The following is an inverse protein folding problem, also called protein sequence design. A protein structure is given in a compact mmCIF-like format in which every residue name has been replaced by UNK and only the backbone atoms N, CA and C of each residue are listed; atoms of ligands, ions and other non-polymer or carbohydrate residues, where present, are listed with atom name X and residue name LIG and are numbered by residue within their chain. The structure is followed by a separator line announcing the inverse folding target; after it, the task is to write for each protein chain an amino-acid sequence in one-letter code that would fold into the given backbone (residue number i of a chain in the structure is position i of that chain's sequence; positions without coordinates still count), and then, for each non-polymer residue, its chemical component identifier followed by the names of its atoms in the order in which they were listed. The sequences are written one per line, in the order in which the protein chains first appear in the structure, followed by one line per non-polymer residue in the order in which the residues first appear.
data_IF_873727233932
#
_entry.id   IF_873727233932
#
_cell.length_a   1.000
_cell.length_b   1.000
_cell.length_c   1.000
_cell.angle_alpha   90.00
_cell.angle_beta   90.00
_cell.angle_gamma   90.00
#
_symmetry.space_group_name_H-M   'P 1'
#
loop_
_entity.id
_entity.type
_entity.pdbx_description
1 polymer ?
#
# COMPACT_ATOMS: atom_id res chain seq x y z
N UNK A 1 -26.56 59.40 -51.16
CA UNK A 1 -26.55 58.52 -49.96
C UNK A 1 -26.78 57.32 -49.50
N UNK A 2 -26.20 56.41 -49.11
CA UNK A 2 -25.09 56.54 -47.74
C UNK A 2 -24.21 55.51 -48.41
N UNK A 3 -22.92 55.65 -48.85
CA UNK A 3 -21.91 54.63 -48.97
C UNK A 3 -20.97 54.76 -48.02
N UNK A 4 -21.57 54.52 -46.46
CA UNK A 4 -20.89 54.82 -45.55
C UNK A 4 -20.63 54.00 -44.49
N UNK A 5 -20.59 52.52 -44.79
CA UNK A 5 -20.43 51.61 -43.66
C UNK A 5 -19.60 49.96 -44.06
N UNK A 6 -18.16 51.03 -44.74
CA UNK A 6 -16.85 49.96 -45.06
C UNK A 6 -15.46 50.64 -44.01
N UNK A 7 -16.07 51.43 -43.60
CA UNK A 7 -14.79 52.37 -42.84
C UNK A 7 -14.88 51.39 -40.39
N UNK A 8 -15.46 51.60 -40.20
CA UNK A 8 -16.13 50.78 -39.05
C UNK A 8 -15.29 49.93 -38.80
N UNK A 9 -14.99 48.90 -39.67
CA UNK A 9 -15.06 47.35 -39.72
C UNK A 9 -13.24 47.81 -39.25
N UNK A 10 -12.33 48.34 -39.41
CA UNK A 10 -10.75 48.07 -39.92
C UNK A 10 -10.09 49.00 -38.47
N UNK A 11 -10.65 49.28 -38.09
CA UNK A 11 -10.30 50.10 -36.54
C UNK A 11 -10.35 49.54 -35.61
N UNK A 12 -10.77 48.25 -35.03
CA UNK A 12 -10.90 47.38 -33.84
C UNK A 12 -10.11 46.12 -33.87
N UNK A 13 -9.05 46.11 -35.25
CA UNK A 13 -8.32 45.06 -35.31
C UNK A 13 -6.68 45.63 -35.16
N UNK A 14 -6.34 46.88 -34.54
CA UNK A 14 -5.50 47.27 -34.89
C UNK A 14 -4.40 48.15 -33.14
N UNK A 15 -5.01 47.79 -32.30
CA UNK A 15 -4.54 48.02 -30.86
C UNK A 15 -4.55 47.25 -29.69
N UNK A 16 -4.74 45.64 -29.98
CA UNK A 16 -4.17 44.83 -29.43
C UNK A 16 -3.24 43.84 -29.63
N UNK A 17 -2.50 44.22 -30.63
CA UNK A 17 -1.27 44.08 -30.43
C UNK A 17 0.20 44.92 -29.68
N UNK A 18 0.90 44.28 -29.07
CA UNK A 18 1.64 44.84 -28.14
C UNK A 18 0.50 45.21 -26.45
N UNK A 19 0.84 44.07 -25.70
CA UNK A 19 1.08 43.76 -24.26
C UNK A 19 0.69 43.14 -23.49
N UNK A 20 0.55 41.60 -23.79
CA UNK A 20 0.79 40.44 -22.80
C UNK A 20 1.19 39.37 -23.67
N UNK A 21 3.09 39.11 -23.56
CA UNK A 21 3.63 37.91 -23.38
C UNK A 21 2.92 37.31 -21.78
N UNK A 22 1.85 36.74 -22.13
CA UNK A 22 1.01 35.19 -21.30
C UNK A 22 2.46 34.49 -21.28
N UNK A 23 3.50 34.93 -20.03
CA UNK A 23 4.24 33.62 -20.21
C UNK A 23 2.88 32.20 -20.34
N UNK A 24 2.89 31.16 -20.58
CA UNK A 24 2.33 29.99 -20.66
C UNK A 24 3.01 29.43 -19.33
N UNK A 25 3.07 29.71 -18.22
CA UNK A 25 3.56 28.86 -17.42
C UNK A 25 2.80 27.62 -17.42
N UNK A 26 3.52 26.52 -18.16
CA UNK A 26 2.82 25.42 -18.18
C UNK A 26 2.20 24.62 -17.31
N UNK A 27 1.05 24.92 -17.59
CA UNK A 27 0.17 24.26 -16.79
C UNK A 27 0.09 22.67 -16.63
N UNK A 28 1.15 22.18 -15.70
CA UNK A 28 1.38 20.91 -15.49
C UNK A 28 -0.10 20.18 -15.10
N UNK A 29 -0.60 19.57 -16.27
CA UNK A 29 -1.71 19.18 -15.98
C UNK A 29 -1.11 17.79 -15.27
N UNK A 30 -2.41 17.67 -14.18
CA UNK A 30 -2.14 16.50 -13.33
C UNK A 30 -2.64 14.92 -14.69
N UNK A 31 -2.00 14.09 -14.18
CA UNK A 31 -2.40 12.74 -15.31
C UNK A 31 -3.77 11.97 -14.27
N UNK A 32 -4.79 12.36 -14.76
CA UNK A 32 -5.78 11.21 -14.47
C UNK A 32 -5.51 9.56 -13.81
N UNK A 33 -5.90 9.70 -12.91
CA UNK A 33 -5.67 8.27 -11.93
C UNK A 33 -6.16 6.80 -12.81
N UNK A 34 -4.95 6.17 -12.98
CA UNK A 34 -5.38 4.95 -13.86
C UNK A 34 -6.00 3.75 -13.03
N UNK A 35 -6.63 3.26 -13.24
CA UNK A 35 -7.14 2.07 -12.61
C UNK A 35 -7.00 0.00 -13.13
N UNK A 36 -5.78 -0.05 -12.63
CA UNK A 36 -5.97 -2.02 -13.15
C UNK A 36 -6.53 -2.83 -12.06
N UNK A 37 -7.18 -3.34 -12.88
CA UNK A 37 -8.45 -4.05 -11.97
C UNK A 37 -9.06 -5.43 -13.06
N UNK A 38 -9.58 -6.41 -12.49
CA UNK A 38 -10.83 -7.26 -12.84
C UNK A 38 -11.43 -7.81 -11.57
N UNK A 39 -12.30 -8.86 -12.15
CA UNK A 39 -13.59 -9.33 -11.65
C UNK A 39 -12.64 -10.03 -10.28
N UNK A 40 -11.82 -10.59 -10.43
CA UNK A 40 -10.85 -11.32 -9.30
C UNK A 40 -9.01 -11.01 -9.49
N UNK A 41 -8.57 -11.56 -8.49
CA UNK A 41 -6.91 -11.23 -8.38
C UNK A 41 -5.94 -12.01 -9.61
N UNK A 42 -6.96 -12.78 -10.54
CA UNK A 42 -6.22 -13.18 -11.15
C UNK A 42 -6.35 -12.44 -12.41
N UNK A 43 -7.49 -11.90 -13.04
CA UNK A 43 -8.25 -11.02 -14.09
C UNK A 43 -7.24 -9.20 -13.35
N UNK A 44 -6.83 -9.23 -12.25
CA UNK A 44 -6.53 -8.09 -11.90
C UNK A 44 -5.12 -8.33 -12.58
N UNK A 45 -4.28 -9.08 -11.92
CA UNK A 45 -2.99 -9.09 -12.35
C UNK A 45 -2.55 -9.44 -13.79
N UNK A 46 -3.69 -9.85 -14.41
CA UNK A 46 -3.32 -9.94 -15.74
C UNK A 46 -3.63 -7.98 -16.58
N UNK A 47 -4.79 -7.49 -15.58
CA UNK A 47 -4.83 -6.16 -15.98
C UNK A 47 -3.25 -5.10 -16.11
N UNK A 48 -2.53 -5.65 -14.99
CA UNK A 48 -1.29 -5.32 -14.29
C UNK A 48 -0.37 -5.66 -15.74
N UNK A 49 -0.26 -7.01 -16.14
CA UNK A 49 0.37 -7.21 -17.00
C UNK A 49 0.32 -6.66 -18.32
N UNK A 50 -1.44 -6.05 -18.97
CA UNK A 50 -1.45 -5.72 -20.34
C UNK A 50 -1.09 -4.22 -20.13
N UNK A 51 -1.08 -3.90 -18.87
CA UNK A 51 -0.99 -2.50 -19.13
C UNK A 51 0.83 -1.82 -19.23
N UNK A 52 1.57 -2.67 -18.56
CA UNK A 52 3.57 -2.43 -18.50
C UNK A 52 3.74 -3.69 -19.54
N UNK A 53 3.14 -4.49 -19.96
CA UNK A 53 4.37 -5.29 -21.06
C UNK A 53 2.91 -5.62 -22.07
N UNK A 54 3.84 -5.21 -23.26
CA UNK A 54 3.45 -5.30 -24.52
C UNK A 54 3.86 -7.28 -24.79
N UNK A 55 4.89 -7.56 -24.47
CA UNK A 55 5.51 -8.75 -24.57
C UNK A 55 5.93 -9.31 -23.33
N UNK A 56 6.70 -10.46 -23.26
CA UNK A 56 7.54 -10.66 -22.15
C UNK A 56 8.22 -12.37 -22.31
N UNK A 57 9.56 -12.72 -22.50
CA UNK A 57 9.55 -14.06 -22.86
C UNK A 57 9.19 -14.59 -21.31
N UNK A 58 9.40 -14.14 -20.35
CA UNK A 58 9.40 -15.17 -19.03
C UNK A 58 7.90 -14.21 -18.41
N UNK A 59 7.18 -15.19 -17.97
CA UNK A 59 6.22 -15.17 -16.46
C UNK A 59 6.20 -15.52 -15.48
N UNK A 60 6.40 -14.59 -14.36
CA UNK A 60 6.29 -15.12 -13.10
C UNK A 60 5.11 -15.70 -12.64
N UNK A 61 4.50 -16.89 -12.17
CA UNK A 61 3.75 -17.70 -11.94
C UNK A 61 3.62 -17.94 -10.57
N UNK A 62 2.38 -16.90 -9.34
CA UNK A 62 2.83 -17.10 -7.96
C UNK A 62 1.21 -17.32 -7.61
N UNK A 63 1.12 -18.27 -6.25
CA UNK A 63 -0.56 -18.69 -6.26
C UNK A 63 -1.27 -17.26 -5.56
N UNK A 64 -2.29 -17.28 -5.68
CA UNK A 64 -3.30 -16.17 -5.78
C UNK A 64 -3.96 -16.50 -4.68
N UNK A 65 -4.14 -17.57 -4.12
CA UNK A 65 -4.37 -18.30 -2.26
C UNK A 65 -3.87 -17.95 -1.36
N UNK A 66 -2.20 -17.59 -1.33
CA UNK A 66 -1.72 -17.81 -0.33
C UNK A 66 -0.47 -16.97 -0.72
N UNK A 67 0.28 -16.02 0.15
CA UNK A 67 1.01 -15.10 0.10
C UNK A 67 2.40 -15.41 0.34
N UNK A 68 2.76 -16.40 1.13
CA UNK A 68 4.11 -17.01 1.45
C UNK A 68 5.29 -16.90 0.93
N UNK A 69 4.59 -18.03 0.17
CA UNK A 69 6.09 -18.37 -1.07
C UNK A 69 6.25 -16.76 -1.73
N UNK A 70 4.87 -16.33 -2.07
CA UNK A 70 4.76 -14.93 -2.78
C UNK A 70 5.89 -13.84 -2.96
N UNK A 71 5.87 -13.67 -1.36
CA UNK A 71 6.49 -12.16 -0.93
C UNK A 71 7.55 -12.14 -1.45
N UNK A 72 8.87 -13.17 -1.76
CA UNK A 72 9.56 -13.06 -2.16
C UNK A 72 10.02 -13.05 -4.14
N UNK A 73 9.08 -13.16 -4.87
CA UNK A 73 8.76 -13.06 -5.97
C UNK A 73 9.15 -11.56 -7.05
N UNK A 74 9.11 -10.78 -6.35
CA UNK A 74 9.66 -9.35 -7.06
C UNK A 74 10.80 -9.18 -7.93
N UNK A 75 11.63 -9.51 -6.90
CA UNK A 75 13.34 -9.72 -7.13
C UNK A 75 13.40 -10.69 -8.64
N UNK A 76 12.70 -11.73 -8.58
CA UNK A 76 12.90 -12.38 -9.86
C UNK A 76 12.27 -11.73 -11.30
N UNK A 77 11.16 -11.49 -10.75
CA UNK A 77 10.42 -10.61 -12.16
C UNK A 77 10.62 -9.49 -12.52
N UNK A 78 11.42 -8.80 -11.23
CA UNK A 78 12.63 -7.35 -12.38
C UNK A 78 13.75 -8.30 -12.75
N UNK A 79 14.56 -9.04 -12.28
CA UNK A 79 15.51 -10.03 -13.17
C UNK A 79 15.63 -10.43 -14.56
N UNK A 80 14.12 -10.63 -14.89
CA UNK A 80 13.56 -11.42 -15.81
C UNK A 80 12.69 -10.07 -16.63
N UNK A 81 12.42 -8.62 -16.16
CA UNK A 81 11.70 -7.73 -16.80
C UNK A 81 10.55 -8.58 -17.14
N UNK A 82 9.80 -9.34 -16.30
CA UNK A 82 8.45 -10.10 -16.23
C UNK A 82 7.49 -9.92 -15.34
N UNK A 83 6.12 -9.86 -15.93
CA UNK A 83 4.74 -9.78 -15.03
C UNK A 83 5.04 -10.94 -14.47
N UNK A 84 4.30 -10.79 -12.99
CA UNK A 84 3.50 -11.51 -12.26
C UNK A 84 2.25 -11.80 -12.36
N UNK A 85 2.17 -13.25 -12.83
CA UNK A 85 0.52 -13.32 -13.21
C UNK A 85 0.40 -14.51 -11.92
N UNK A 86 -1.24 -14.65 -10.97
CA UNK A 86 -1.41 -15.00 -10.22
C UNK A 86 -2.12 -16.44 -10.87
N UNK A 87 -2.07 -17.49 -10.09
CA UNK A 87 -2.92 -18.77 -10.55
C UNK A 87 -3.69 -19.58 -9.09
N UNK A 88 -5.12 -20.07 -9.04
CA UNK A 88 -5.22 -21.05 -8.13
C UNK A 88 -4.26 -21.94 -7.99
N UNK A 89 -4.46 -22.67 -7.06
CA UNK A 89 -3.59 -23.50 -5.98
C UNK A 89 -3.57 -24.86 -6.87
N UNK A 90 -4.51 -25.15 -7.62
CA UNK A 90 -4.98 -26.56 -8.38
C UNK A 90 -5.44 -26.17 -9.88
N UNK A 91 -5.56 -25.08 -10.23
CA UNK A 91 -6.46 -25.03 -11.59
C UNK A 91 -5.86 -23.48 -12.54
N UNK A 92 -4.62 -23.57 -13.49
CA UNK A 92 -4.21 -22.14 -13.88
C UNK A 92 -5.34 -21.93 -14.82
N UNK A 93 -5.77 -20.44 -14.73
CA UNK A 93 -7.22 -19.73 -15.01
C UNK A 93 -6.78 -19.61 -16.42
N UNK A 94 -8.24 -19.55 -17.16
CA UNK A 94 -7.67 -19.59 -18.42
C UNK A 94 -7.54 -17.98 -18.82
N UNK A 95 -8.05 -17.03 -18.18
CA UNK A 95 -6.97 -15.24 -18.12
C UNK A 95 -6.16 -15.43 -18.06
N UNK A 96 -5.16 -16.08 -17.51
CA UNK A 96 -4.10 -16.11 -17.34
C UNK A 96 -3.02 -17.02 -18.38
N UNK A 97 -4.14 -18.91 -18.62
CA UNK A 97 -3.33 -18.81 -19.85
C UNK A 97 -3.60 -17.89 -21.30
N UNK A 98 -4.41 -17.55 -21.69
CA UNK A 98 -4.60 -16.78 -22.72
C UNK A 98 -3.45 -15.23 -22.27
N UNK A 99 -3.42 -14.77 -21.33
CA UNK A 99 -1.91 -13.74 -20.66
C UNK A 99 -0.65 -14.23 -21.52
N UNK A 100 -0.59 -15.31 -20.84
CA UNK A 100 0.47 -15.87 -21.10
C UNK A 100 0.71 -15.88 -22.44
N UNK A 101 -0.04 -16.48 -23.52
CA UNK A 101 0.09 -16.51 -24.63
C UNK A 101 0.45 -15.08 -25.56
N UNK A 102 -0.61 -14.37 -25.19
CA UNK A 102 -0.53 -12.80 -25.57
C UNK A 102 1.21 -12.29 -25.25
N UNK A 103 1.60 -12.17 -24.12
CA UNK A 103 3.15 -12.02 -23.84
C UNK A 103 3.68 -12.46 -24.89
N UNK A 104 3.56 -13.89 -25.46
CA UNK A 104 4.41 -14.66 -26.09
C UNK A 104 5.50 -15.29 -25.44
N UNK A 105 5.60 -15.83 -24.20
CA UNK A 105 6.12 -16.26 -22.92
C UNK A 105 6.50 -17.33 -23.35
N UNK A 106 8.13 -17.87 -23.39
CA UNK A 106 8.87 -18.75 -23.79
C UNK A 106 9.11 -19.90 -22.54
N UNK A 107 8.78 -19.34 -21.21
CA UNK A 107 9.56 -19.52 -19.80
C UNK A 107 8.17 -19.22 -18.87
N UNK A 108 8.11 -20.13 -18.21
CA UNK A 108 7.42 -19.76 -16.79
C UNK A 108 8.31 -19.99 -15.51
N UNK A 109 8.44 -19.03 -14.00
CA UNK A 109 9.06 -19.27 -13.34
C UNK A 109 7.90 -19.57 -12.38
N UNK A 110 7.49 -20.61 -11.91
CA UNK A 110 6.54 -20.54 -10.81
C UNK A 110 7.15 -20.21 -9.38
N UNK A 111 6.94 -19.84 -8.25
CA UNK A 111 7.16 -19.23 -7.03
C UNK A 111 6.32 -20.02 -6.27
N UNK A 112 7.09 -21.25 -5.18
CA UNK A 112 6.50 -21.82 -4.32
C UNK A 112 6.45 -23.44 -4.78
N UNK A 113 5.96 -24.16 -3.50
CA UNK A 113 5.84 -25.63 -3.68
C UNK A 113 5.07 -26.31 -4.06
N UNK A 114 4.99 -27.47 -4.39
CA UNK A 114 3.40 -27.82 -5.09
C UNK A 114 1.98 -27.64 -4.41
N UNK A 115 2.12 -27.31 -2.72
CA UNK A 115 0.94 -27.06 -2.13
C UNK A 115 0.71 -26.02 -2.03
N UNK A 116 1.66 -24.94 -3.19
CA UNK A 116 1.29 -23.45 -3.24
C UNK A 116 0.54 -23.76 -5.20
N UNK A 117 1.26 -24.06 -5.96
CA UNK A 117 1.08 -24.01 -7.03
C UNK A 117 0.96 -25.71 -7.96
N UNK A 118 0.35 -26.29 -7.72
CA UNK A 118 0.04 -28.18 -8.00
C UNK A 118 1.12 -28.35 -9.48
N UNK A 119 1.21 -29.68 -8.85
CA UNK A 119 2.37 -29.98 -10.43
C UNK A 119 1.81 -30.55 -12.12
N UNK A 120 -0.13 -30.16 -11.31
CA UNK A 120 -0.79 -30.68 -12.68
C UNK A 120 -0.88 -28.75 -13.20
N UNK A 121 -0.33 -27.92 -12.98
CA UNK A 121 -0.50 -26.40 -13.22
C UNK A 121 0.75 -26.70 -14.06
N UNK A 122 1.73 -27.60 -13.87
CA UNK A 122 3.17 -27.52 -14.40
C UNK A 122 3.26 -28.08 -15.68
N UNK A 123 2.47 -29.30 -15.24
CA UNK A 123 2.03 -30.25 -16.67
C UNK A 123 1.08 -29.73 -17.50
N UNK A 124 0.49 -28.49 -17.34
CA UNK A 124 -0.90 -27.95 -18.27
C UNK A 124 0.07 -26.85 -18.91
N UNK A 125 1.15 -26.25 -18.12
CA UNK A 125 1.68 -25.17 -18.93
C UNK A 125 3.25 -25.63 -19.57
N UNK A 126 3.24 -26.95 -19.14
CA UNK A 126 4.88 -27.78 -20.49
C UNK A 126 4.17 -27.66 -21.65
N UNK A 127 2.44 -28.37 -21.25
CA UNK A 127 1.48 -29.28 -22.30
C UNK A 127 1.83 -27.97 -23.16
N UNK A 128 1.65 -26.69 -22.75
CA UNK A 128 2.36 -25.03 -23.65
C UNK A 128 3.03 -24.92 -24.34
N UNK A 129 3.93 -25.84 -24.46
CA UNK A 129 5.28 -26.09 -24.94
C UNK A 129 6.46 -24.62 -24.13
N UNK A 130 5.82 -24.40 -23.42
CA UNK A 130 7.01 -23.41 -22.05
C UNK A 130 7.45 -24.52 -21.39
N UNK A 131 9.05 -23.38 -21.22
CA UNK A 131 10.12 -24.22 -20.21
C UNK A 131 9.87 -23.87 -18.89
N UNK A 132 9.27 -24.60 -18.11
CA UNK A 132 8.56 -24.29 -16.73
C UNK A 132 9.65 -24.71 -15.59
N UNK A 133 10.46 -23.40 -14.61
CA UNK A 133 11.16 -23.77 -14.10
C UNK A 133 10.60 -23.33 -12.28
N UNK A 134 10.41 -24.50 -11.15
CA UNK A 134 9.87 -24.35 -10.61
C UNK A 134 11.02 -23.41 -9.15
N UNK A 135 10.49 -22.53 -8.38
CA UNK A 135 11.56 -21.81 -7.28
C UNK A 135 10.25 -22.31 -6.11
N UNK A 136 10.77 -23.16 -5.44
CA UNK A 136 9.48 -23.61 -4.45
C UNK A 136 10.45 -24.36 -3.24
N UNK A 137 10.47 -23.90 -1.90
CA UNK A 137 11.20 -25.52 -0.94
C UNK A 137 9.88 -25.55 0.04
N UNK A 138 10.07 -26.69 1.22
CA UNK A 138 8.93 -26.90 1.62
C UNK A 138 7.98 -26.19 2.66
N UNK A 139 8.72 -24.87 2.85
CA UNK A 139 7.87 -23.62 3.24
C UNK A 139 7.99 -22.63 3.02
N UNK A 140 7.37 -21.88 3.52
CA UNK A 140 7.80 -19.72 2.72
C UNK A 140 9.30 -19.94 2.96
N UNK A 141 10.23 -20.17 4.34
CA UNK A 141 11.86 -19.49 4.79
C UNK A 141 12.66 -19.93 3.70
N UNK A 142 12.12 -21.81 3.31
CA UNK A 142 12.84 -22.69 2.03
C UNK A 142 12.86 -21.91 0.32
N UNK A 143 11.77 -21.29 0.26
CA UNK A 143 11.32 -20.69 -0.84
C UNK A 143 12.12 -19.26 -0.97
N UNK A 144 12.23 -18.45 0.18
CA UNK A 144 12.98 -17.36 -0.20
C UNK A 144 14.28 -17.62 -0.15
N UNK A 145 14.77 -18.50 0.41
CA UNK A 145 16.35 -19.06 0.14
C UNK A 145 16.11 -19.41 -1.15
N UNK A 146 15.49 -20.43 -1.66
CA UNK A 146 15.58 -20.96 -2.96
C UNK A 146 15.48 -19.67 -3.82
N UNK A 147 14.52 -18.96 -3.80
CA UNK A 147 14.54 -17.58 -4.46
C UNK A 147 16.21 -17.06 -4.66
N UNK A 148 16.43 -16.62 -3.31
CA UNK A 148 17.81 -15.78 -3.21
C UNK A 148 18.86 -16.42 -3.85
N UNK A 149 18.84 -17.75 -3.61
CA UNK A 149 20.24 -18.54 -4.95
C UNK A 149 20.03 -18.39 -6.08
N UNK A 150 19.00 -18.41 -6.11
CA UNK A 150 18.54 -18.05 -8.00
C UNK A 150 18.89 -16.78 -8.27
N UNK A 151 18.65 -15.90 -7.68
CA UNK A 151 19.15 -14.61 -7.90
C UNK A 151 20.63 -14.26 -7.93
N UNK A 152 21.37 -14.86 -7.27
CA UNK A 152 23.02 -15.12 -7.57
C UNK A 152 23.48 -14.99 -6.06
N UNK A 153 24.82 -14.25 -6.64
CA UNK A 153 25.84 -13.57 -5.29
C UNK A 153 24.63 -11.86 -5.70
N UNK A 154 24.82 -11.67 -3.98
CA UNK A 154 24.21 -10.42 -4.11
C UNK A 154 24.70 -9.53 -2.57
N UNK A 155 24.93 -8.48 -2.42
CA UNK A 155 25.66 -7.71 -1.80
C UNK A 155 24.39 -6.73 -0.67
N UNK A 156 23.25 -7.48 -0.70
CA UNK A 156 22.37 -6.62 0.00
C UNK A 156 21.18 -7.71 -0.15
N UNK A 157 20.75 -7.67 1.04
CA UNK A 157 19.36 -8.24 1.35
C UNK A 157 18.27 -7.67 2.60
N UNK A 158 17.12 -8.31 2.33
CA UNK A 158 15.89 -7.42 2.73
C UNK A 158 15.69 -9.15 3.48
N UNK A 159 14.97 -8.73 4.67
CA UNK A 159 14.26 -9.55 6.00
C UNK A 159 13.24 -8.96 6.54
N UNK A 160 12.41 -9.64 5.68
CA UNK A 160 11.00 -9.73 6.27
C UNK A 160 9.94 -10.59 7.00
N UNK A 161 9.11 -10.58 7.99
CA UNK A 161 8.02 -11.47 8.78
C UNK A 161 7.33 -12.48 7.27
N UNK A 162 7.69 -14.09 7.73
CA UNK A 162 7.04 -14.50 6.96
C UNK A 162 5.19 -14.80 7.16
N UNK A 163 5.04 -14.11 8.19
CA UNK A 163 3.94 -14.07 8.52
C UNK A 163 2.83 -12.89 8.54
N UNK A 164 3.22 -12.12 7.66
CA UNK A 164 2.14 -11.17 6.90
C UNK A 164 3.13 -10.74 5.58
N UNK A 165 2.46 -10.03 4.83
CA UNK A 165 2.84 -9.64 4.00
C UNK A 165 3.13 -8.37 3.90
N UNK A 166 2.48 -7.02 4.64
CA UNK A 166 2.60 -6.13 4.34
C UNK A 166 3.90 -5.18 4.50
N UNK A 167 4.78 -5.96 5.32
CA UNK A 167 6.69 -5.58 5.77
C UNK A 167 7.00 -5.95 4.46
N UNK A 168 7.07 -7.00 3.54
CA UNK A 168 7.43 -7.55 1.91
C UNK A 168 7.18 -6.75 1.08
N UNK A 169 5.66 -6.63 0.69
CA UNK A 169 5.39 -5.39 0.12
C UNK A 169 5.59 -3.96 -0.09
N UNK A 170 6.20 -3.56 0.94
CA UNK A 170 6.60 -2.05 1.21
C UNK A 170 7.78 -2.24 0.20
N UNK A 171 8.75 -3.17 0.61
CA UNK A 171 9.71 -2.95 0.19
C UNK A 171 9.99 -3.77 -1.34
N UNK A 172 9.53 -4.70 -1.82
CA UNK A 172 9.49 -5.42 -2.64
C UNK A 172 9.65 -4.63 -4.14
N UNK A 173 9.15 -3.48 -4.32
CA UNK A 173 9.95 -2.40 -5.39
C UNK A 173 11.42 -2.34 -5.66
N UNK A 174 11.55 -1.64 -4.10
CA UNK A 174 13.24 -1.26 -4.08
C UNK A 174 14.32 -2.29 -3.59
N UNK A 175 13.43 -3.58 -3.39
CA UNK A 175 14.38 -5.06 -3.34
C UNK A 175 14.65 -4.94 -4.86
N UNK A 176 13.81 -5.26 -5.65
CA UNK A 176 13.69 -5.51 -6.97
C UNK A 176 14.59 -4.47 -7.92
N UNK A 177 14.99 -3.72 -7.56
CA UNK A 177 15.49 -2.63 -8.45
C UNK A 177 17.01 -2.51 -7.95
N UNK A 178 17.06 -3.31 -6.60
CA UNK A 178 18.40 -2.53 -6.05
C UNK A 178 19.21 -4.37 -5.86
N UNK A 179 17.75 -5.68 -6.68
CA UNK A 179 18.85 -6.92 -6.79
C UNK A 179 18.81 -7.47 -5.11
N UNK A 180 18.04 -7.21 -4.62
CA UNK A 180 18.12 -7.56 -3.33
C UNK A 180 16.89 -8.46 -3.22
N UNK A 181 17.42 -10.20 -2.77
CA UNK A 181 16.55 -11.37 -2.24
C UNK A 181 15.89 -10.67 -0.98
N UNK A 182 14.49 -11.00 -0.97
CA UNK A 182 13.60 -10.94 0.32
C UNK A 182 13.41 -12.00 1.00
N UNK A 183 14.29 -12.44 1.75
CA UNK A 183 14.52 -14.01 2.50
C UNK A 183 13.27 -13.19 4.32
N UNK A 184 12.42 -14.31 4.14
CA UNK A 184 11.32 -14.65 4.85
C UNK A 184 11.83 -15.36 6.34
N UNK A 185 11.38 -14.38 7.87
CA UNK A 185 11.94 -15.22 8.87
C UNK A 185 10.44 -15.33 10.05
N UNK A 186 10.68 -15.84 10.87
CA UNK A 186 10.01 -16.12 12.38
C UNK A 186 10.44 -14.66 13.37
N UNK A 187 9.03 -14.52 14.20
CA UNK A 187 9.27 -13.99 15.24
C UNK A 187 10.58 -13.71 15.82
N UNK A 188 11.00 -14.95 16.57
CA UNK A 188 11.99 -15.30 17.57
C UNK A 188 13.81 -15.44 17.06
N UNK A 189 13.35 -16.23 15.49
CA UNK A 189 14.82 -16.78 15.24
C UNK A 189 14.50 -16.85 13.73
N UNK A 190 16.10 -16.86 12.85
CA UNK A 190 16.02 -17.30 11.73
C UNK A 190 15.77 -19.08 11.10
N UNK A 191 14.73 -18.92 10.67
CA UNK A 191 14.90 -20.50 10.23
C UNK A 191 16.34 -20.82 9.68
N UNK A 192 16.73 -22.71 10.10
CA UNK A 192 18.20 -22.68 9.67
C UNK A 192 18.42 -22.83 8.12
N UNK A 193 17.32 -23.04 7.16
CA UNK A 193 17.47 -22.07 6.07
C UNK A 193 18.37 -21.04 5.98
N UNK A 194 17.71 -20.12 6.52
CA UNK A 194 17.49 -19.19 5.92
C UNK A 194 19.07 -18.32 7.14
N UNK A 195 19.51 -18.40 7.93
CA UNK A 195 20.76 -18.89 8.88
C UNK A 195 21.44 -19.81 7.72
N UNK A 196 21.83 -20.36 7.19
CA UNK A 196 22.71 -20.90 6.47
C UNK A 196 23.22 -20.51 5.29
N UNK A 197 21.58 -19.83 4.26
CA UNK A 197 22.06 -18.60 3.34
C UNK A 197 23.42 -17.85 3.33
N UNK A 198 22.31 -17.08 4.85
CA UNK A 198 23.12 -15.61 5.25
C UNK A 198 24.62 -16.20 5.97
N UNK A 199 24.77 -17.16 6.41
CA UNK A 199 26.24 -17.46 6.92
C UNK A 199 26.93 -18.10 5.71
N UNK A 200 26.91 -18.72 4.56
CA UNK A 200 27.13 -18.80 3.39
C UNK A 200 27.63 -17.59 2.22
N UNK A 201 26.31 -16.69 2.73
CA UNK A 201 26.91 -15.30 1.96
C UNK A 201 27.68 -14.20 2.64
N UNK A 202 28.34 -14.41 4.05
CA UNK A 202 28.38 -13.42 4.98
C UNK A 202 29.23 -13.00 4.79
N UNK A 203 30.54 -13.09 3.89
CA UNK A 203 31.38 -12.26 3.34
C UNK A 203 31.08 -11.57 2.20
N UNK A 204 29.87 -11.75 1.00
CA UNK A 204 29.21 -10.75 0.39
C UNK A 204 28.59 -9.83 0.54
N UNK A 205 27.55 -10.07 1.32
CA UNK A 205 26.58 -9.64 1.89
C UNK A 205 26.90 -8.21 2.96
N UNK A 206 26.97 -7.29 2.74
CA UNK A 206 27.51 -5.57 3.12
C UNK A 206 26.45 -5.24 3.98
N UNK A 207 25.15 -5.50 3.45
CA UNK A 207 23.85 -4.45 4.51
C UNK A 207 22.79 -5.59 4.29
N UNK A 208 22.04 -5.41 5.44
CA UNK A 208 20.66 -6.33 5.82
C UNK A 208 20.00 -5.59 6.09
N UNK A 209 18.80 -5.21 5.69
CA UNK A 209 17.79 -4.27 5.81
C UNK A 209 16.41 -5.35 6.47
N UNK A 210 16.27 -5.04 7.63
CA UNK A 210 14.83 -5.63 8.70
C UNK A 210 13.93 -4.88 8.09
N UNK A 211 12.78 -5.45 7.69
CA UNK A 211 11.64 -4.41 7.41
C UNK A 211 10.54 -4.98 8.49
N UNK A 212 9.96 -4.34 9.37
CA UNK A 212 8.93 -4.73 10.40
C UNK A 212 9.84 -4.40 12.02
N UNK A 213 8.49 -4.04 12.90
CA UNK A 213 8.46 -3.86 13.94
C UNK A 213 9.02 -5.29 14.84
N UNK A 214 10.03 -4.98 16.04
CA UNK A 214 10.47 -6.01 16.99
C UNK A 214 8.62 -6.97 17.41
N UNK A 215 7.82 -6.37 17.28
CA UNK A 215 6.35 -7.35 17.89
C UNK A 215 6.32 -8.38 16.33
N UNK A 216 7.10 -8.07 15.01
CA UNK A 216 6.78 -9.34 14.09
C UNK A 216 8.47 -10.04 13.65
N UNK A 217 9.19 -9.15 14.15
CA UNK A 217 10.74 -9.64 14.26
C UNK A 217 11.46 -9.47 15.53
N UNK A 218 11.58 -10.24 16.02
CA UNK A 218 12.45 -9.73 17.13
C UNK A 218 14.11 -9.40 16.74
N UNK A 219 14.82 -8.64 18.22
CA UNK A 219 16.25 -8.58 17.59
C UNK A 219 16.76 -9.81 17.80
N UNK A 220 16.86 -10.93 18.44
CA UNK A 220 17.43 -12.30 18.74
C UNK A 220 17.90 -13.05 17.28
N UNK A 221 16.10 -12.41 16.42
CA UNK A 221 15.96 -13.41 15.54
C UNK A 221 16.97 -12.23 14.35
N UNK A 222 17.30 -11.04 14.39
CA UNK A 222 18.70 -10.64 13.24
C UNK A 222 19.49 -10.11 13.82
N UNK A 223 20.20 -10.85 15.13
CA UNK A 223 21.27 -11.30 16.00
C UNK A 223 22.29 -11.17 14.57
N UNK A 224 22.80 -12.27 13.75
CA UNK A 224 23.16 -13.34 13.02
C UNK A 224 23.03 -12.14 11.20
N UNK A 225 22.94 -11.19 11.55
CA UNK A 225 22.63 -10.73 9.98
C UNK A 225 24.02 -9.22 10.28
N UNK A 226 24.81 -9.34 8.54
CA UNK A 226 25.44 -8.60 8.57
C UNK A 226 25.32 -7.04 8.13
N UNK A 227 25.66 -6.17 9.97
CA UNK A 227 24.77 -4.68 9.01
C UNK A 227 23.76 -4.16 9.17
N UNK A 228 22.76 -5.16 10.26
CA UNK A 228 21.26 -4.99 9.87
C UNK A 228 20.62 -3.27 10.49
N UNK A 229 20.20 -2.82 9.73
CA UNK A 229 19.47 -1.57 9.84
C UNK A 229 17.60 -2.06 9.71
N UNK A 230 17.14 -2.14 10.93
CA UNK A 230 15.92 -1.79 11.06
C UNK A 230 14.85 -0.86 10.43
N UNK A 231 13.87 -1.15 9.69
CA UNK A 231 13.09 0.22 9.18
C UNK A 231 11.60 -0.61 9.82
N UNK A 232 10.46 0.18 10.50
CA UNK A 232 9.70 -0.07 11.12
C UNK A 232 8.59 0.67 11.88
N UNK A 233 7.74 1.18 10.99
CA UNK A 233 6.81 1.90 11.49
C UNK A 233 5.76 0.99 13.15
N UNK A 234 4.87 2.14 13.47
CA UNK A 234 3.58 1.59 14.72
C UNK A 234 2.76 0.62 13.93
N UNK A 235 2.32 1.14 12.62
CA UNK A 235 1.56 -0.03 11.78
C UNK A 235 2.04 -0.41 10.50
N UNK A 236 1.66 -1.00 9.48
CA UNK A 236 1.92 -1.48 8.07
C UNK A 236 1.67 0.02 7.39
N UNK A 237 1.03 0.83 7.52
CA UNK A 237 1.15 2.26 6.39
C UNK A 237 1.97 2.71 6.84
N UNK A 238 2.40 3.09 8.28
CA UNK A 238 3.54 4.04 8.64
C UNK A 238 4.94 3.25 8.29
N UNK A 239 5.06 1.84 8.72
CA UNK A 239 6.30 0.95 8.08
C UNK A 239 6.64 1.42 6.44
N UNK A 240 5.71 1.58 6.04
CA UNK A 240 5.49 1.49 4.36
C UNK A 240 5.97 3.31 4.34
N UNK A 241 5.48 3.96 4.89
CA UNK A 241 5.93 5.62 4.59
C UNK A 241 7.45 5.81 4.73
N UNK A 242 8.20 4.96 6.67
CA UNK A 242 9.57 4.71 6.95
C UNK A 242 10.40 3.89 6.21
N UNK A 243 9.76 2.83 5.11
CA UNK A 243 10.73 2.42 3.62
C UNK A 243 10.75 3.24 2.84
N UNK A 244 9.60 4.13 2.46
CA UNK A 244 9.69 5.19 1.34
C UNK A 244 10.84 6.10 1.63
N UNK A 245 10.72 6.40 2.72
CA UNK A 245 11.55 7.62 3.61
C UNK A 245 12.98 7.18 3.64
N UNK A 246 13.42 5.92 3.69
CA UNK A 246 14.51 5.66 3.69
C UNK A 246 15.17 5.82 2.82
N UNK A 247 14.28 4.94 1.53
CA UNK A 247 14.83 4.93 0.36
C UNK A 247 14.46 6.05 -0.97
N UNK A 248 13.74 6.72 -0.70
CA UNK A 248 13.78 8.40 -1.25
C UNK A 248 14.54 8.55 -2.47
N UNK A 249 16.15 8.73 -2.23
CA UNK A 249 16.88 8.69 -3.14
C UNK A 249 17.04 7.73 -4.14
N UNK A 250 16.56 6.26 -4.23
CA UNK A 250 16.46 5.50 -4.82
C UNK A 250 14.72 5.68 -5.72
N UNK A 251 14.12 5.91 -5.49
CA UNK A 251 12.58 5.78 -5.85
C UNK A 251 11.94 6.79 -6.74
N UNK A 252 11.71 6.77 -8.21
CA UNK A 252 10.87 7.82 -8.96
C UNK A 252 9.94 7.70 -8.48
N UNK A 253 9.60 9.07 -7.86
CA UNK A 253 7.82 9.00 -7.41
C UNK A 253 7.17 9.86 -8.40
N UNK A 254 7.51 10.20 -9.87
CA UNK A 254 6.54 9.95 -10.89
C UNK A 254 5.54 9.13 -11.38
N UNK A 255 5.16 8.18 -10.39
CA UNK A 255 4.00 7.31 -10.64
C UNK A 255 3.91 6.80 -9.45
N UNK A 256 2.79 7.13 -8.59
CA UNK A 256 2.64 6.02 -7.01
C UNK A 256 1.42 4.83 -7.63
N UNK A 257 1.93 3.49 -7.31
CA UNK A 257 0.96 2.54 -7.15
C UNK A 257 0.52 2.15 -5.95
N UNK A 258 -0.81 2.51 -6.42
CA UNK A 258 -2.05 2.27 -4.66
C UNK A 258 -2.54 1.30 -5.11
N UNK A 259 -2.34 0.62 -3.59
CA UNK A 259 -3.03 -0.84 -3.52
C UNK A 259 -3.32 -1.06 -2.36
N UNK A 260 -4.32 -1.74 -1.94
CA UNK A 260 -5.11 -2.81 -0.56
C UNK A 260 -3.86 -3.27 0.01
N UNK A 261 -3.74 -2.91 1.30
CA UNK A 261 -2.43 -3.15 2.24
C UNK A 261 -2.91 -3.92 3.16
N UNK A 262 -4.44 -3.85 3.62
CA UNK A 262 -5.06 -4.34 4.42
C UNK A 262 -6.58 -4.76 4.46
N UNK A 263 -7.02 -5.73 5.06
CA UNK A 263 -8.00 -5.91 4.90
C UNK A 263 -9.13 -7.15 6.19
N UNK A 264 -10.31 -6.98 5.85
CA UNK A 264 -10.95 -7.82 6.87
C UNK A 264 -10.66 -9.52 6.97
N UNK A 265 -10.19 -10.16 6.02
CA UNK A 265 -9.47 -11.61 6.27
C UNK A 265 -7.93 -11.69 6.53
N UNK A 266 -6.65 -10.49 6.41
CA UNK A 266 -5.89 -10.63 6.60
C UNK A 266 -4.96 -11.11 5.29
N UNK A 267 -5.83 -11.26 4.33
CA UNK A 267 -5.02 -12.34 3.16
C UNK A 267 -5.66 -11.42 2.15
N UNK A 268 -5.52 -9.82 1.56
CA UNK A 268 -5.68 -9.04 1.10
C UNK A 268 -4.45 -8.55 0.42
N UNK A 269 -3.97 -9.57 -0.37
CA UNK A 269 -2.21 -9.41 -0.87
C UNK A 269 -2.25 -9.40 -2.31
N UNK A 270 -3.04 -10.35 -2.63
CA UNK A 270 -2.63 -10.66 -4.38
C UNK A 270 -2.20 -9.38 -5.51
N UNK A 271 -3.55 -8.74 -5.38
CA UNK A 271 -3.84 -7.20 -6.28
C UNK A 271 -1.96 -6.61 -5.87
N UNK A 272 -1.94 -6.44 -4.83
CA UNK A 272 -0.39 -5.53 -4.72
C UNK A 272 0.90 -6.24 -5.07
N UNK A 273 0.87 -7.60 -4.88
CA UNK A 273 1.47 -8.62 -5.10
C UNK A 273 1.78 -8.34 -6.91
N UNK A 274 0.67 -8.55 -7.59
CA UNK A 274 0.70 -7.94 -8.72
C UNK A 274 1.68 -7.15 -9.36
N UNK A 275 1.15 -6.32 -9.02
CA UNK A 275 1.51 -4.58 -8.44
C UNK A 275 3.01 -4.24 -8.41
N UNK A 276 3.46 -5.04 -7.61
CA UNK A 276 5.21 -4.87 -7.67
C UNK A 276 5.93 -4.95 -8.60
N UNK A 277 5.73 -5.68 -9.39
CA UNK A 277 6.87 -6.14 -10.37
C UNK A 277 6.54 -4.93 -11.68
N UNK A 278 5.15 -4.33 -11.74
CA UNK A 278 5.11 -3.20 -12.58
C UNK A 278 5.66 -1.83 -12.00
N UNK A 279 5.20 -1.52 -10.95
CA UNK A 279 6.19 -0.76 -9.64
C UNK A 279 7.60 -0.59 -9.49
N UNK A 280 8.48 -2.20 -9.81
CA UNK A 280 9.51 -2.60 -10.13
C UNK A 280 9.90 -2.20 -11.32
N UNK A 281 9.42 -2.04 -12.75
CA UNK A 281 9.91 -1.81 -13.51
C UNK A 281 10.11 -0.32 -14.14
N UNK A 282 8.87 0.27 -13.40
CA UNK A 282 9.26 1.53 -13.04
C UNK A 282 9.84 2.35 -12.12
N UNK A 283 10.81 1.92 -11.62
CA UNK A 283 11.39 2.45 -10.03
C UNK A 283 10.28 3.31 -8.99
N UNK A 284 8.98 2.53 -9.51
CA UNK A 284 8.16 3.39 -8.63
C UNK A 284 7.77 3.02 -7.38
N UNK A 285 7.24 3.75 -6.21
CA UNK A 285 6.86 3.27 -5.26
C UNK A 285 5.41 2.20 -4.89
N UNK A 286 5.12 1.67 -4.44
CA UNK A 286 3.74 1.21 -3.66
C UNK A 286 3.49 1.71 -2.48
N UNK A 287 2.56 2.27 -2.86
CA UNK A 287 1.66 3.22 -1.62
C UNK A 287 0.94 1.87 -1.08
N UNK A 288 0.55 1.35 0.33
CA UNK A 288 -0.33 0.29 0.95
C UNK A 288 -1.05 1.53 1.59
N UNK A 289 -2.43 0.41 1.47
CA UNK A 289 -3.83 1.68 1.62
C UNK A 289 -5.16 1.10 2.22
N UNK A 290 -5.90 1.01 2.55
CA UNK A 290 -6.84 0.68 2.78
C UNK A 290 -8.23 1.32 2.37
N UNK A 291 -9.45 1.21 3.15
CA UNK A 291 -10.33 2.22 2.87
C UNK A 291 -9.68 3.92 2.84
N UNK A 292 -9.14 4.18 3.92
CA UNK A 292 -8.48 5.50 3.80
C UNK A 292 -6.94 6.01 3.49
N UNK A 293 -6.46 7.22 3.41
CA UNK A 293 -4.98 7.49 3.27
C UNK A 293 -4.55 7.87 4.70
N UNK A 294 -3.55 7.22 5.11
CA UNK A 294 -3.39 7.40 6.21
C UNK A 294 -2.50 8.52 6.49
N UNK A 295 -2.73 9.72 7.23
CA UNK A 295 -2.02 10.87 7.56
C UNK A 295 -0.62 11.11 7.57
N UNK A 296 0.36 9.70 8.05
CA UNK A 296 1.98 10.14 7.61
C UNK A 296 2.29 9.66 6.44
N UNK A 297 1.33 8.95 5.38
CA UNK A 297 1.46 8.88 3.88
C UNK A 297 1.20 10.44 3.09
N UNK A 298 -0.22 10.97 4.18
CA UNK A 298 -0.74 11.80 3.45
C UNK A 298 0.50 13.50 3.10
N UNK A 299 1.24 13.42 4.69
CA UNK A 299 2.13 14.02 4.66
C UNK A 299 3.67 13.62 4.08
N UNK A 300 3.69 12.07 3.65
CA UNK A 300 5.02 12.04 3.12
C UNK A 300 4.55 12.83 1.45
N UNK A 301 3.68 12.38 1.06
CA UNK A 301 3.35 12.85 -0.37
C UNK A 301 3.32 14.07 -0.66
N UNK A 302 3.04 14.85 0.38
CA UNK A 302 2.88 16.95 0.40
C UNK A 302 4.05 16.82 -0.02
N UNK A 303 5.28 16.07 0.97
CA UNK A 303 6.57 16.68 1.51
C UNK A 303 7.69 16.29 -0.23
N UNK A 304 7.19 14.87 -0.34
CA UNK A 304 8.37 14.08 -1.08
C UNK A 304 8.11 13.74 -2.67
N UNK A 305 6.42 13.91 -3.26
CA UNK A 305 5.90 13.70 -4.36
C UNK A 305 5.74 14.76 -5.45
N UNK A 306 6.42 14.80 -6.61
CA UNK A 306 6.00 15.98 -7.32
C UNK A 306 4.73 15.85 -7.56
N UNK A 307 4.07 17.43 -7.74
CA UNK A 307 2.55 17.85 -7.54
C UNK A 307 2.01 17.15 -9.55
N UNK A 308 3.07 16.78 -10.06
CA UNK A 308 2.91 16.22 -11.50
C UNK A 308 2.75 14.51 -11.62
N UNK A 309 3.27 14.06 -10.50
CA UNK A 309 2.95 12.76 -10.16
C UNK A 309 1.72 12.08 -10.91
N UNK A 310 1.25 10.72 -11.20
CA UNK A 310 0.50 10.18 -11.97
C UNK A 310 0.33 9.24 -10.62
N UNK A 311 -1.45 8.92 -10.38
CA UNK A 311 -1.45 7.91 -9.51
C UNK A 311 -2.19 6.54 -10.52
N UNK A 312 -1.59 5.32 -10.04
CA UNK A 312 -1.79 4.01 -10.82
C UNK A 312 -2.09 2.93 -9.76
N UNK A 313 -3.85 2.49 -9.61
CA UNK A 313 -4.24 1.97 -9.24
C UNK A 313 -4.57 0.53 -9.32
N UNK A 314 -4.45 -0.50 -8.04
CA UNK A 314 -4.11 -1.53 -8.44
C UNK A 314 -4.98 -2.51 -7.93
N UNK A 315 -6.45 -2.62 -8.16
CA UNK A 315 -7.23 -3.47 -7.78
C UNK A 315 -9.01 -2.64 -8.28
N UNK A 316 -9.37 -3.69 -7.44
CA UNK A 316 -11.14 -2.94 -7.86
C UNK A 316 -11.42 -1.97 -6.50
N UNK A 317 -12.65 -1.20 -6.74
CA UNK A 317 -12.94 -0.31 -6.06
C UNK A 317 -13.37 -0.58 -4.35
N UNK A 318 -13.47 -2.16 -4.47
CA UNK A 318 -13.46 -3.01 -3.11
C UNK A 318 -12.33 -3.13 -2.24
N UNK A 319 -11.31 -3.17 -2.89
CA UNK A 319 -10.14 -2.98 -2.58
C UNK A 319 -9.11 -2.16 -2.35
N UNK A 320 -9.48 -0.67 -3.61
CA UNK A 320 -9.06 0.26 -3.31
C UNK A 320 -10.08 1.48 -3.55
N UNK A 321 -11.28 2.24 -2.56
CA UNK A 321 -11.96 2.54 -3.36
C UNK A 321 -11.87 4.51 -3.63
N UNK A 322 -12.76 4.57 -4.37
CA UNK A 322 -12.43 5.96 -5.70
C UNK A 322 -12.33 7.10 -4.82
N UNK A 323 -13.05 6.82 -3.53
CA UNK A 323 -12.80 8.35 -2.47
C UNK A 323 -11.70 8.72 -1.98
N UNK A 324 -10.61 7.52 -1.71
CA UNK A 324 -9.44 7.11 -1.62
C UNK A 324 -8.84 7.76 -2.36
N UNK A 325 -8.62 7.71 -3.56
CA UNK A 325 -8.47 8.40 -4.97
C UNK A 325 -8.43 9.48 -5.24
N UNK A 326 -9.52 9.73 -5.12
CA UNK A 326 -9.76 11.22 -4.89
C UNK A 326 -9.12 12.06 -3.93
N UNK A 327 -9.23 11.62 -2.78
CA UNK A 327 -8.67 12.32 -1.79
C UNK A 327 -7.07 12.43 -2.36
N UNK A 328 -6.41 11.22 -2.44
CA UNK A 328 -4.55 11.20 -2.99
C UNK A 328 -4.40 12.18 -3.90
N UNK A 329 -5.43 12.12 -5.35
CA UNK A 329 -5.15 12.38 -6.37
C UNK A 329 -5.34 14.33 -5.82
N UNK A 330 -6.02 14.74 -4.82
CA UNK A 330 -6.28 16.37 -4.27
C UNK A 330 -4.66 16.42 -3.34
N UNK A 331 -4.37 15.12 -2.72
CA UNK A 331 -2.52 15.53 -1.63
C UNK A 331 -1.99 15.75 -2.75
N UNK A 332 -2.00 14.83 -4.17
CA UNK A 332 -0.46 14.86 -5.00
C UNK A 332 -0.59 16.39 -5.83
N UNK A 333 -1.73 16.51 -6.14
CA UNK A 333 -1.59 18.07 -7.21
C UNK A 333 -1.93 18.76 -6.26
N UNK A 334 -1.81 18.96 -5.11
CA UNK A 334 -1.97 20.09 -3.99
C UNK A 334 -3.16 21.06 -4.29
N UNK A 335 -4.31 20.74 -4.98
CA UNK A 335 -5.45 21.35 -4.77
C UNK A 335 -6.24 20.89 -3.55
N UNK A 336 -5.96 21.69 -2.56
CA UNK A 336 -7.02 22.51 -1.42
C UNK A 336 -8.42 22.67 -2.28
N UNK A 337 -8.84 22.20 -1.95
CA UNK A 337 -10.78 22.97 -2.09
C UNK A 337 -10.89 24.19 -1.04
N UNK A 338 -10.61 24.86 -1.61
CA UNK A 338 -10.90 26.46 -1.73
C UNK A 338 -12.35 25.98 -2.78
N UNK A 339 -13.31 25.63 -1.75
CA UNK A 339 -14.89 25.61 -2.65
C UNK A 339 -15.25 26.59 -3.49
N UNK A 340 -15.61 26.60 -4.81
CA UNK A 340 -15.32 27.79 -5.35
C UNK A 340 -16.99 28.76 -4.86
N UNK A 341 -16.39 29.84 -4.10
CA UNK A 341 -17.22 30.83 -3.81
C UNK A 341 -18.64 30.66 -3.47
N UNK A 342 -19.18 29.86 -2.02
CA UNK A 342 -20.34 30.59 -1.59
C UNK A 342 -19.96 31.68 -0.74
N UNK A 343 -20.23 32.63 -1.24
CA UNK A 343 -21.13 33.98 -0.28
C UNK A 343 -21.67 33.48 0.73
N UNK A 344 -21.06 34.01 2.31
CA UNK A 344 -21.86 33.96 3.09
C UNK A 344 -22.23 32.50 3.62
N UNK A 345 -21.97 32.02 5.17
CA UNK A 345 -22.95 30.93 6.26
C UNK A 345 -22.29 29.81 6.61
N UNK A 346 -21.63 29.43 7.87
CA UNK A 346 -21.52 28.16 8.32
C UNK A 346 -21.08 27.01 7.83
N UNK A 347 -19.68 26.69 7.84
CA UNK A 347 -19.43 25.18 7.72
C UNK A 347 -19.63 24.16 8.84
N UNK A 348 -20.74 23.31 9.28
CA UNK A 348 -20.74 22.25 10.18
C UNK A 348 -21.24 21.15 9.33
N UNK A 349 -21.13 20.93 8.34
CA UNK A 349 -21.88 19.38 7.91
C UNK A 349 -22.02 18.00 8.04
N UNK A 350 -20.18 18.38 7.29
CA UNK A 350 -19.64 16.97 7.29
C UNK A 350 -18.76 15.90 8.62
N UNK A 351 -18.26 16.83 9.10
CA UNK A 351 -17.44 16.49 10.77
C UNK A 351 -18.36 16.13 11.47
N UNK A 352 -19.38 17.19 11.79
CA UNK A 352 -20.79 17.24 12.82
C UNK A 352 -21.11 15.84 12.58
N UNK A 353 -21.29 15.64 11.22
CA UNK A 353 -22.08 14.11 11.19
C UNK A 353 -21.44 12.92 11.03
N UNK A 354 -20.02 13.02 11.02
CA UNK A 354 -18.60 11.89 11.56
C UNK A 354 -19.17 11.94 12.88
N UNK A 355 -18.96 12.85 13.95
CA UNK A 355 -19.16 12.99 15.56
C UNK A 355 -20.35 12.25 16.08
N UNK A 356 -21.94 12.57 15.52
CA UNK A 356 -22.41 12.18 15.71
C UNK A 356 -22.53 11.00 15.32
N UNK A 357 -22.59 10.12 14.18
CA UNK A 357 -22.11 8.96 13.81
C UNK A 357 -21.35 8.18 15.07
N UNK A 358 -20.42 8.42 15.37
CA UNK A 358 -19.09 7.70 16.34
C UNK A 358 -19.73 7.69 18.04
N UNK A 359 -20.65 9.02 18.11
CA UNK A 359 -21.18 8.82 19.37
C UNK A 359 -22.29 8.07 19.49
N UNK A 360 -23.12 8.12 18.62
CA UNK A 360 -24.12 6.80 17.98
C UNK A 360 -23.83 5.56 18.25
N UNK A 361 -22.77 5.51 17.98
CA UNK A 361 -22.27 3.66 17.91
C UNK A 361 -21.87 3.34 19.27
N UNK A 362 -20.70 4.86 19.74
CA UNK A 362 -19.95 4.49 21.41
C UNK A 362 -21.26 4.59 22.33
N UNK A 363 -22.40 5.26 22.00
CA UNK A 363 -23.68 5.01 22.86
C UNK A 363 -24.44 3.46 22.96
N UNK A 364 -24.52 2.78 21.68
CA UNK A 364 -24.79 1.46 21.34
C UNK A 364 -23.85 0.34 21.39
N UNK A 365 -22.79 0.87 21.85
CA UNK A 365 -21.68 -0.34 22.45
C UNK A 365 -21.79 -1.40 23.11
N UNK A 366 -21.95 -2.69 22.60
CA UNK A 366 -21.98 -3.92 24.09
C UNK A 366 -20.92 -3.79 25.01
N UNK A 367 -21.22 -3.44 26.30
CA UNK A 367 -19.96 -3.04 27.23
C UNK A 367 -20.00 -4.30 28.50
N UNK A 368 -20.89 -5.35 27.77
CA UNK A 368 -21.14 -6.48 29.07
C UNK A 368 -19.68 -7.29 29.20
N UNK A 369 -18.85 -7.35 28.16
CA UNK A 369 -17.85 -7.65 28.14
C UNK A 369 -16.46 -7.24 28.57
N UNK A 370 -16.92 -5.69 28.40
CA UNK A 370 -15.67 -4.90 29.43
C UNK A 370 -15.24 -4.58 30.81
N UNK A 371 -14.50 -4.71 31.15
CA UNK A 371 -14.06 -4.33 32.62
C UNK A 371 -14.36 -2.52 33.14
N UNK A 372 -14.36 -2.55 34.79
CA UNK A 372 -14.90 -1.30 34.79
C UNK A 372 -13.74 0.01 34.58
N UNK A 373 -12.32 -0.79 34.03
CA UNK A 373 -11.64 0.31 34.04
C UNK A 373 -11.35 1.30 31.82
N UNK A 374 -12.09 -0.18 31.28
CA UNK A 374 -12.00 0.16 30.04
C UNK A 374 -14.03 0.80 29.86
N UNK A 375 -14.33 0.56 30.49
CA UNK A 375 -16.23 0.88 30.66
C UNK A 375 -15.99 2.37 31.34
N UNK A 376 -14.89 2.81 32.20
CA UNK A 376 -14.65 4.76 32.62
C UNK A 376 -13.67 5.34 31.46
N UNK A 377 -13.47 4.31 30.64
CA UNK A 377 -12.51 5.07 29.06
C UNK A 377 -13.34 5.54 28.26
N UNK A 378 -14.71 4.42 28.25
CA UNK A 378 -15.16 4.93 26.89
C UNK A 378 -16.45 5.67 27.55
N UNK A 379 -17.11 5.81 28.90
CA UNK A 379 -17.49 6.65 29.78
C UNK A 379 -17.09 7.61 29.49
N UNK A 380 -15.59 8.15 29.64
CA UNK A 380 -15.38 9.48 29.92
C UNK A 380 -15.21 10.34 28.14
N UNK A 381 -15.02 9.47 26.83
CA UNK A 381 -14.91 9.24 25.91
C UNK A 381 -16.29 9.94 25.19
N UNK A 382 -17.25 9.69 25.53
CA UNK A 382 -18.71 9.73 25.30
C UNK A 382 -19.58 11.26 25.93
N UNK A 383 -18.73 11.24 27.30
CA UNK A 383 -18.93 12.60 27.42
C UNK A 383 -18.16 13.57 27.30
N UNK A 384 -17.24 13.74 26.84
CA UNK A 384 -16.27 14.47 26.02
C UNK A 384 -17.52 15.18 24.91
N UNK A 385 -17.25 13.86 23.75
CA UNK A 385 -18.03 13.95 22.68
C UNK A 385 -19.82 14.89 22.85
N UNK A 386 -20.11 14.36 24.08
CA UNK A 386 -22.02 14.65 24.02
C UNK A 386 -21.66 16.66 24.49
N UNK A 387 -20.23 16.89 25.61
CA UNK A 387 -20.43 18.29 25.71
C UNK A 387 -19.62 19.06 24.47
N UNK A 388 -19.50 18.66 23.63
CA UNK A 388 -18.98 19.11 22.16
C UNK A 388 -20.61 19.05 20.98
N UNK A 389 -20.58 18.17 21.27
CA UNK A 389 -22.26 18.14 20.76
C UNK A 389 -23.03 19.29 21.01
N UNK A 390 -23.27 19.37 22.37
CA UNK A 390 -24.37 20.26 22.75
C UNK A 390 -23.05 21.66 22.90
N UNK A 391 -22.37 22.18 22.90
CA UNK A 391 -21.69 23.27 22.38
C UNK A 391 -20.07 23.11 21.79
N UNK A 392 -20.69 23.50 20.43
CA UNK A 392 -18.96 23.01 19.54
C UNK A 392 -17.57 24.07 19.80
N UNK A 393 -17.87 24.97 20.73
CA UNK A 393 -16.78 25.98 21.23
C UNK A 393 -16.21 25.00 22.86
N UNK A 394 -16.83 24.12 23.10
CA UNK A 394 -16.18 23.30 24.10
C UNK A 394 -14.79 22.93 24.42
N UNK A 395 -13.91 23.31 25.00
CA UNK A 395 -12.18 22.99 25.07
C UNK A 395 -12.53 21.66 26.05
N UNK A 396 -12.44 20.67 25.25
CA UNK A 396 -11.98 19.10 26.14
C UNK A 396 -10.68 18.75 25.44
N UNK A 397 -9.77 19.76 25.88
CA UNK A 397 -8.23 19.28 25.96
C UNK A 397 -8.02 18.64 27.18
N UNK A 398 -8.37 19.10 28.37
CA UNK A 398 -8.33 18.51 29.67
C UNK A 398 -9.45 17.19 29.76
N UNK A 399 -10.48 16.87 29.23
CA UNK A 399 -10.71 15.42 28.94
C UNK A 399 -10.53 14.60 28.09
N UNK A 400 -9.61 15.38 27.41
CA UNK A 400 -8.43 14.32 26.68
C UNK A 400 -7.66 13.89 26.87
N UNK A 401 -6.96 14.95 28.17
CA UNK A 401 -5.67 14.25 28.74
C UNK A 401 -5.70 13.36 30.05
N UNK A 402 -7.02 13.15 30.31
CA UNK A 402 -7.64 12.22 31.02
C UNK A 402 -7.80 11.26 30.83
N UNK A 403 -8.67 11.20 29.41
CA UNK A 403 -9.20 9.99 29.02
C UNK A 403 -7.58 9.17 27.91
N UNK A 404 -6.58 9.92 27.82
CA UNK A 404 -5.49 9.33 27.45
C UNK A 404 -4.45 8.87 28.69
N UNK A 405 -4.80 9.33 29.96
CA UNK A 405 -4.10 8.73 31.10
C UNK A 405 -5.12 7.54 31.60
N UNK A 406 -5.93 7.56 31.57
CA UNK A 406 -7.35 6.59 31.98
C UNK A 406 -6.91 5.13 30.48
N UNK A 407 -6.26 5.19 29.37
CA UNK A 407 -6.35 4.65 28.90
C UNK A 407 -4.84 4.11 28.80
N UNK A 408 -3.81 4.25 29.20
CA UNK A 408 -2.77 4.39 29.13
C UNK A 408 -2.56 3.19 30.60
N UNK A 409 -3.08 3.48 31.70
CA UNK A 409 -3.10 2.58 32.58
C UNK A 409 -3.38 1.29 32.72
N UNK A 410 -4.67 0.73 30.82
CA UNK A 410 -4.89 -0.39 30.47
C UNK A 410 -3.87 -1.40 30.39
N UNK A 411 -3.66 -2.83 31.18
CA UNK A 411 -2.92 -3.22 30.20
C UNK A 411 -3.05 -3.40 29.39
N UNK A 412 -1.91 -4.66 28.40
CA UNK A 412 -1.96 -4.78 26.68
C UNK A 412 -3.25 -5.65 26.24
N UNK A 413 -3.91 -6.56 27.57
CA UNK A 413 -5.46 -7.66 26.95
C UNK A 413 -6.10 -6.75 27.08
N UNK A 414 -5.93 -5.54 28.35
CA UNK A 414 -7.58 -4.73 28.21
C UNK A 414 -7.27 -3.73 26.68
N UNK A 415 -5.93 -3.37 26.25
CA UNK A 415 -6.45 -2.15 25.16
C UNK A 415 -7.19 -3.32 23.95
N UNK A 416 -6.39 -4.18 23.96
CA UNK A 416 -6.95 -5.26 22.64
C UNK A 416 -8.43 -5.31 22.63
N UNK A 417 -8.53 -5.85 23.71
CA UNK A 417 -10.37 -6.40 23.87
C UNK A 417 -11.28 -5.02 24.29
N UNK A 418 -10.77 -4.23 24.56
CA UNK A 418 -11.40 -2.47 24.22
C UNK A 418 -11.61 -1.77 22.69
N UNK A 419 -10.49 -1.99 22.03
CA UNK A 419 -10.01 -2.00 20.92
C UNK A 419 -11.22 -2.78 20.02
N UNK A 420 -11.05 -4.23 20.31
CA UNK A 420 -11.93 -5.06 19.41
C UNK A 420 -13.57 -4.22 19.91
N UNK A 421 -14.15 -4.25 21.04
CA UNK A 421 -15.46 -3.47 21.36
C UNK A 421 -16.04 -2.45 20.52
N UNK A 422 -14.87 -1.39 20.23
CA UNK A 422 -15.12 -0.25 19.58
C UNK A 422 -15.43 -0.56 18.14
N UNK A 423 -14.54 -1.66 17.86
CA UNK A 423 -14.51 -1.65 16.47
C UNK A 423 -16.02 -2.72 15.94
N UNK A 424 -16.52 -3.59 16.98
CA UNK A 424 -17.73 -4.43 16.89
C UNK A 424 -19.05 -3.33 16.98
N UNK A 425 -19.08 -2.22 17.64
CA UNK A 425 -19.60 -1.11 18.17
C UNK A 425 -20.06 -0.43 16.13
N UNK A 426 -18.71 -0.77 15.15
CA UNK A 426 -18.90 -0.14 13.65
C UNK A 426 -18.57 1.05 14.11
N UNK A 427 -17.40 1.46 14.89
CA UNK A 427 -16.65 2.54 14.95
C UNK A 427 -15.37 2.20 13.78
N UNK A 428 -15.45 2.57 12.64
CA UNK A 428 -14.18 2.23 11.94
C UNK A 428 -12.94 3.25 12.05
N UNK A 429 -11.24 2.66 12.22
CA UNK A 429 -9.90 2.86 12.56
C UNK A 429 -10.32 4.88 11.76
N UNK A 430 -10.80 4.84 10.09
CA UNK A 430 -11.05 5.92 9.80
C UNK A 430 -12.41 7.12 10.73
N UNK A 431 -12.99 6.57 10.77
CA UNK A 431 -13.80 7.28 12.03
C UNK A 431 -13.16 8.16 13.50
N UNK A 432 -12.33 7.07 13.81
CA UNK A 432 -11.43 7.45 15.00
C UNK A 432 -10.11 8.84 14.98
N UNK A 433 -9.54 8.21 13.63
CA UNK A 433 -8.87 9.26 13.25
C UNK A 433 -9.07 10.11 12.80
N UNK A 434 -10.19 10.40 12.69
CA UNK A 434 -10.80 12.05 11.80
C UNK A 434 -11.09 12.63 13.05
N UNK A 435 -11.47 12.29 14.35
CA UNK A 435 -11.73 12.59 15.57
C UNK A 435 -10.71 12.78 16.20
N UNK A 436 -9.40 12.14 16.22
CA UNK A 436 -8.43 12.14 17.00
C UNK A 436 -7.61 13.37 16.37
N UNK A 437 -8.06 13.96 15.01
CA UNK A 437 -7.52 14.84 13.99
C UNK A 437 -8.12 15.90 14.20
N UNK A 438 -9.44 16.26 14.44
CA UNK A 438 -10.26 17.43 14.74
C UNK A 438 -10.21 17.77 16.32
N UNK A 439 -9.45 16.73 17.07
CA UNK A 439 -9.71 17.13 18.27
C UNK A 439 -8.29 17.23 19.09
N UNK A 440 -7.18 17.21 17.95
CA UNK A 440 -5.48 17.23 18.41
C UNK A 440 -5.42 15.97 19.17
N UNK A 441 -5.82 15.01 19.38
CA UNK A 441 -5.64 13.91 20.11
C UNK A 441 -4.32 12.92 19.63
N UNK A 442 -3.12 13.61 19.79
CA UNK A 442 -1.99 12.42 19.50
C UNK A 442 -1.38 12.35 20.73
#
# INVERSE_FOLDING_TARGET
MLRRNKIISKLILGVFLASSTVFAAGQNVFAASSRLWGQDRYATSTAVSKNNWTSSDYVILASGEGYADALCAAPVAKKYNAPILLTGSKELNEGVKSEITRLKATHVIEIGGEASISSDIENELKSMKLNVQRLGGQNRFETSVVVANFLGNVTKVVVTSGYGFADALSIAPIASNQGMPILLTGKDSLSDAVQNYINQNKDSIKNSYVIGGQGVISDSAISGLPTAARISGQNRFDTNVKVLSYFKGSIDFSNLYVVEGDGPTGNEFADALSGSAAAAKKSSPIILTYNTLYSGMEDFIKSNVPKTASVTVIGGTGAVPDSLINTMDQVVSGTSTQNPSTSGGGSSSSDDANLSSVLSKLKAMDTSKLDTNQKTVISDIITALDKYEADSSYNYNTDAQNVKQLYNNLTHDEKSSLQTAVVNAGVSISEGMTLANKFGLY
#
